data_IF_558603911774
#
_entry.id   IF_558603911774
#
_cell.length_a   1.000
_cell.length_b   1.000
_cell.length_c   1.000
_cell.angle_alpha   90.00
_cell.angle_beta   90.00
_cell.angle_gamma   90.00
#
_symmetry.space_group_name_H-M   'P 1'
#
loop_
_entity.id
_entity.type
_entity.pdbx_description
1 polymer ?
#
# COMPACT_ATOMS: atom_id res chain seq x y z
N UNK A 1 -8.26 8.65 6.50
CA UNK A 1 -8.17 7.54 5.94
C UNK A 1 -9.32 6.89 4.81
N UNK A 2 -9.16 6.19 3.99
CA UNK A 2 -9.88 6.04 2.87
C UNK A 2 -9.88 4.49 2.03
N UNK A 3 -10.44 4.17 1.14
CA UNK A 3 -10.33 2.81 0.59
C UNK A 3 -9.74 2.95 -0.72
N UNK A 4 -9.31 2.15 -1.26
CA UNK A 4 -8.11 1.90 -2.63
C UNK A 4 -9.16 3.11 -3.78
N UNK A 5 -10.44 2.22 -3.96
CA UNK A 5 -11.29 3.08 -4.85
C UNK A 5 -11.68 4.39 -4.55
N UNK A 6 -11.44 5.04 -3.42
CA UNK A 6 -11.43 6.42 -3.28
C UNK A 6 -10.22 7.27 -2.97
N UNK A 7 -9.07 6.59 -3.45
CA UNK A 7 -8.31 7.35 -3.03
C UNK A 7 -7.58 8.61 -3.85
N UNK A 8 -8.22 8.45 -5.51
CA UNK A 8 -7.71 9.45 -6.13
C UNK A 8 -8.78 11.10 -5.70
N UNK A 9 -10.09 10.18 -5.15
CA UNK A 9 -10.88 11.53 -4.84
C UNK A 9 -10.06 11.66 -3.10
N UNK A 10 -9.62 11.41 -2.73
CA UNK A 10 -8.79 12.01 -1.48
C UNK A 10 -7.71 12.44 -1.94
N UNK A 11 -6.84 12.64 -2.56
CA UNK A 11 -5.70 13.12 -2.82
C UNK A 11 -6.52 14.34 -3.77
N UNK A 12 -6.76 14.27 -4.90
CA UNK A 12 -7.79 15.81 -5.47
C UNK A 12 -8.08 16.92 -4.39
N UNK A 13 -8.61 16.27 -3.06
CA UNK A 13 -9.24 17.31 -2.02
C UNK A 13 -8.35 17.75 -1.34
N UNK A 14 -6.70 17.39 -1.72
CA UNK A 14 -6.00 17.91 -0.82
C UNK A 14 -5.07 16.97 0.23
N UNK A 15 -5.55 15.92 0.38
CA UNK A 15 -5.03 15.22 1.51
C UNK A 15 -3.66 14.42 1.09
N UNK A 16 -2.93 15.11 2.10
CA UNK A 16 -1.66 14.82 1.80
C UNK A 16 -0.54 13.35 2.85
N UNK A 17 -1.94 12.98 3.70
CA UNK A 17 -1.26 11.98 4.80
C UNK A 17 -2.80 11.10 4.56
N UNK A 18 -2.69 10.01 3.75
CA UNK A 18 -3.79 8.68 3.84
C UNK A 18 -3.90 7.65 3.90
N UNK A 19 -4.54 7.07 4.77
CA UNK A 19 -4.42 5.62 5.36
C UNK A 19 -5.13 4.93 4.05
N UNK A 20 -5.00 4.15 3.83
CA UNK A 20 -5.98 2.96 2.26
C UNK A 20 -6.09 1.62 2.70
N UNK A 21 -7.11 1.65 2.79
CA UNK A 21 -7.87 -0.06 2.95
C UNK A 21 -8.71 -0.67 2.11
N UNK A 22 -8.76 -1.68 2.19
CA UNK A 22 -9.65 -2.64 1.38
C UNK A 22 -9.73 -2.80 -0.21
N UNK A 23 -7.84 -2.97 -0.03
CA UNK A 23 -6.66 -2.54 -1.43
C UNK A 23 -7.07 -4.42 -2.09
N UNK A 24 -7.17 -3.95 -3.15
CA UNK A 24 -7.44 -5.34 -4.44
C UNK A 24 -6.04 -5.77 -5.26
N UNK A 25 -5.46 -4.35 -5.33
CA UNK A 25 -3.89 -4.84 -5.93
C UNK A 25 -3.50 -3.29 -4.95
N UNK A 26 -2.31 -3.01 -6.07
CA UNK A 26 -1.16 -2.28 -5.57
C UNK A 26 -0.99 -1.30 -6.78
N UNK A 27 -2.29 -0.70 -7.10
CA UNK A 27 -2.08 0.44 -7.89
C UNK A 27 -1.84 1.96 -7.23
N UNK A 28 -0.32 2.32 -7.30
CA UNK A 28 -0.19 3.43 -6.87
C UNK A 28 0.43 4.35 -8.09
N UNK A 29 -0.08 4.34 -9.08
CA UNK A 29 0.35 5.00 -10.44
C UNK A 29 0.63 6.59 -9.84
N UNK A 30 1.53 7.49 -10.35
CA UNK A 30 1.62 8.56 -10.50
C UNK A 30 1.41 9.41 -8.44
N UNK A 31 2.05 8.24 -7.72
CA UNK A 31 2.00 8.67 -6.78
C UNK A 31 3.92 8.54 -6.60
N UNK A 32 4.72 8.52 -7.33
CA UNK A 32 5.99 8.52 -7.65
C UNK A 32 7.19 9.23 -6.36
N UNK A 33 6.52 10.58 -6.14
CA UNK A 33 7.13 11.19 -5.48
C UNK A 33 6.58 11.20 -3.82
N UNK A 34 5.30 10.26 -3.42
CA UNK A 34 4.96 10.06 -2.31
C UNK A 34 6.13 9.04 -1.74
N UNK A 35 5.91 9.08 -0.33
CA UNK A 35 6.46 8.12 0.53
C UNK A 35 5.32 7.53 0.93
N UNK A 36 5.79 5.63 1.16
CA UNK A 36 4.72 4.46 1.45
C UNK A 36 5.14 3.84 2.33
N UNK A 37 4.25 3.30 3.52
CA UNK A 37 4.46 2.43 4.68
C UNK A 37 3.09 1.52 3.86
N UNK A 38 4.18 0.05 3.50
CA UNK A 38 2.88 -0.88 3.48
C UNK A 38 2.87 -2.07 4.34
N UNK A 39 1.90 -3.12 4.71
CA UNK A 39 2.07 -3.56 5.52
C UNK A 39 0.75 -4.85 5.12
N UNK A 40 1.50 -6.26 4.67
CA UNK A 40 0.23 -7.32 4.59
C UNK A 40 0.37 -8.36 5.49
N UNK A 41 -0.65 -8.81 6.27
CA UNK A 41 -0.90 -9.56 7.27
C UNK A 41 -0.54 -9.35 8.53
N UNK A 42 -0.89 -8.29 8.63
CA UNK A 42 -0.28 -7.62 9.76
C UNK A 42 -0.48 -8.18 11.29
N UNK A 43 0.63 -8.84 12.28
CA UNK A 43 0.57 -9.71 13.47
C UNK A 43 0.46 -10.99 13.31
N UNK A 44 0.78 -11.51 11.48
CA UNK A 44 0.50 -12.67 11.72
C UNK A 44 2.15 -13.17 11.14
N UNK A 45 2.22 -14.86 11.15
CA UNK A 45 3.66 -15.09 10.58
C UNK A 45 4.07 -14.79 9.01
N UNK A 46 2.72 -14.42 8.24
CA UNK A 46 2.84 -14.26 6.73
C UNK A 46 3.49 -12.41 6.76
N UNK A 47 3.20 -11.80 7.54
CA UNK A 47 3.28 -10.51 7.98
C UNK A 47 5.03 -10.35 6.72
N UNK A 48 4.51 -8.75 5.72
CA UNK A 48 5.37 -8.34 5.48
C UNK A 48 5.38 -7.11 5.07
N UNK A 49 6.27 -6.07 5.54
CA UNK A 49 6.73 -4.86 5.53
C UNK A 49 7.73 -4.09 4.29
N UNK A 50 6.80 -3.13 3.67
CA UNK A 50 8.05 -2.76 2.84
C UNK A 50 7.77 -0.94 3.00
N UNK A 51 8.88 -0.32 3.40
CA UNK A 51 8.82 1.47 3.48
C UNK A 51 9.70 1.96 2.48
N UNK A 52 9.11 3.35 1.67
CA UNK A 52 9.97 3.75 0.89
C UNK A 52 9.09 5.12 -0.13
N UNK A 53 10.04 5.70 -0.74
CA UNK A 53 9.30 6.40 -2.10
C UNK A 53 8.62 5.32 -2.78
N UNK A 54 7.50 5.71 -3.38
CA UNK A 54 6.55 4.77 -4.10
C UNK A 54 7.56 4.60 -5.57
N UNK A 55 7.96 5.10 -6.16
CA UNK A 55 8.98 5.25 -7.34
C UNK A 55 10.13 3.58 -7.38
N UNK A 56 10.61 3.93 -6.15
CA UNK A 56 11.79 3.05 -5.78
C UNK A 56 11.19 1.53 -4.91
N UNK A 57 10.15 1.50 -4.19
CA UNK A 57 9.23 0.37 -3.60
C UNK A 57 8.20 -0.69 -4.09
N UNK A 58 8.03 0.13 -5.50
CA UNK A 58 6.34 -0.09 -5.54
C UNK A 58 6.54 -1.57 -6.47
N UNK A 59 7.67 -2.34 -6.96
CA UNK A 59 7.99 -3.59 -7.50
C UNK A 59 8.11 -4.70 -6.28
N UNK A 60 8.44 -3.80 -5.11
CA UNK A 60 9.21 -4.63 -4.05
C UNK A 60 7.84 -5.54 -2.89
N UNK A 61 6.59 -4.12 -3.13
CA UNK A 61 5.30 -4.22 -2.70
C UNK A 61 4.71 -5.41 -3.55
N UNK A 62 4.58 -5.10 -4.90
CA UNK A 62 3.71 -6.58 -5.47
C UNK A 62 4.70 -7.75 -5.15
N UNK A 63 5.47 -8.29 -5.32
CA UNK A 63 6.08 -9.23 -4.91
C UNK A 63 6.47 -9.91 -3.53
N UNK A 64 5.80 -8.80 -2.85
CA UNK A 64 5.99 -9.56 -1.26
C UNK A 64 4.39 -9.60 -1.22
N UNK A 65 3.41 -9.02 -1.54
CA UNK A 65 2.28 -8.90 -1.56
C UNK A 65 1.64 -10.92 -2.48
N UNK A 66 2.62 -10.69 -3.67
CA UNK A 66 2.27 -12.17 -3.69
C UNK A 66 2.70 -13.29 -2.95
N UNK A 67 3.73 -13.14 -2.33
CA UNK A 67 4.66 -14.03 -1.87
C UNK A 67 3.75 -14.25 -0.34
N UNK A 68 3.30 -13.36 0.60
CA UNK A 68 2.38 -13.48 1.68
C UNK A 68 0.94 -14.21 1.14
N UNK A 69 0.68 -13.94 0.16
CA UNK A 69 -0.57 -14.69 -0.64
C UNK A 69 -0.62 -16.38 -0.56
N UNK A 70 0.88 -16.88 -1.13
CA UNK A 70 1.10 -17.73 -1.53
C UNK A 70 1.26 -18.49 -0.37
N UNK A 71 1.85 -17.82 1.06
CA UNK A 71 2.32 -18.45 1.87
C UNK A 71 1.32 -18.87 3.17
N UNK A 72 0.05 -17.41 2.93
CA UNK A 72 -1.04 -17.79 3.82
C UNK A 72 -2.37 -18.40 3.12
N UNK A 73 -2.47 -18.49 1.47
CA UNK A 73 -3.95 -18.54 0.81
C UNK A 73 -4.45 -17.51 0.89
N UNK A 74 -4.38 -16.61 1.87
CA UNK A 74 -5.34 -15.03 1.36
C UNK A 74 -3.90 -13.77 1.52
N UNK A 75 -4.62 -12.72 1.43
CA UNK A 75 -3.41 -11.33 1.81
C UNK A 75 -4.55 -10.24 2.14
N UNK A 76 -4.32 -9.67 3.60
CA UNK A 76 -5.15 -8.19 3.48
C UNK A 76 -4.14 -7.41 3.89
N UNK A 77 -4.14 -6.21 3.38
CA UNK A 77 -3.01 -5.07 3.20
C UNK A 77 -3.15 -4.05 3.19
N UNK A 78 -2.80 -3.06 3.79
CA UNK A 78 -3.04 -1.36 3.73
C UNK A 78 -1.69 -0.74 3.28
N UNK A 79 -1.66 0.40 2.87
CA UNK A 79 -1.09 1.81 2.75
C UNK A 79 -1.25 3.07 3.71
N UNK A 80 -0.30 3.26 4.27
CA UNK A 80 -0.37 4.67 4.87
C UNK A 80 0.69 5.31 3.40
N UNK A 81 0.09 6.23 2.84
CA UNK A 81 0.76 7.43 2.01
C UNK A 81 0.88 8.75 2.65
N UNK A 82 2.30 9.27 2.26
CA UNK A 82 2.38 10.71 2.58
C UNK A 82 2.79 11.54 1.76
N UNK A 83 2.89 12.68 1.08
CA UNK A 83 3.08 13.44 0.08
C UNK A 83 4.37 14.20 1.07
N UNK A 84 5.30 14.14 0.94
CA UNK A 84 6.87 15.20 0.79
C UNK A 84 6.55 16.35 0.78
#
# INVERSE_FOLDING_TARGET
MTTERRLREALEQGQDNVVVFLTSGTDLTGLDDWHVWWGANLGSPSERLVAGAVRDVAAEITAKRAAAKAEAGWVMDLFLLRRA
#
